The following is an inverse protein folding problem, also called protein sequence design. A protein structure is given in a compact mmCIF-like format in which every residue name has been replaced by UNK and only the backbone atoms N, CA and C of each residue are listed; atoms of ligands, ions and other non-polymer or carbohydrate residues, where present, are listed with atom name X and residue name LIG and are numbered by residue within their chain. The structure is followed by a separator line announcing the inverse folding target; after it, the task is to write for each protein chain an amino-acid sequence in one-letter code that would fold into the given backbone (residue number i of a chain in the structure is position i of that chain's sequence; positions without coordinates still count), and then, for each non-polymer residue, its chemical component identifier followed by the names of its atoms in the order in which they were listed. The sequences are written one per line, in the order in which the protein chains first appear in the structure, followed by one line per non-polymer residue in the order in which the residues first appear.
data_IF_681058391849
#
_entry.id   IF_681058391849
#
_cell.length_a   1.000
_cell.length_b   1.000
_cell.length_c   1.000
_cell.angle_alpha   90.00
_cell.angle_beta   90.00
_cell.angle_gamma   90.00
#
_symmetry.space_group_name_H-M   'P 1'
#
loop_
_entity.id
_entity.type
_entity.pdbx_description
1 polymer ?
#
# COMPACT_ATOMS: atom_id res chain seq x y z
N UNK A 1 4.91 16.37 8.31
CA UNK A 1 4.66 16.17 6.86
C UNK A 1 5.93 16.26 6.36
N UNK A 2 7.22 15.37 5.82
CA UNK A 2 8.38 15.11 5.75
C UNK A 2 8.75 15.90 4.53
N UNK A 3 9.52 17.44 4.73
CA UNK A 3 9.69 18.71 3.50
C UNK A 3 10.03 17.67 2.38
N UNK A 4 11.10 15.97 2.37
CA UNK A 4 11.45 15.71 1.10
C UNK A 4 10.26 15.23 0.44
N UNK A 5 9.36 14.24 0.99
CA UNK A 5 8.02 14.02 0.86
C UNK A 5 7.41 14.94 -0.06
N UNK A 6 7.16 16.38 0.64
CA UNK A 6 6.57 17.08 -0.22
C UNK A 6 6.62 17.58 -1.50
N UNK A 7 7.98 17.47 -1.62
CA UNK A 7 8.98 18.29 -2.84
C UNK A 7 8.75 17.02 -4.00
N UNK A 8 8.63 15.72 -3.47
CA UNK A 8 8.61 14.45 -4.42
C UNK A 8 7.01 14.42 -4.65
N UNK A 9 5.90 14.75 -3.81
CA UNK A 9 4.71 14.94 -4.05
C UNK A 9 4.18 15.88 -5.09
N UNK A 10 5.13 16.82 -5.44
CA UNK A 10 4.92 17.88 -6.61
C UNK A 10 5.42 17.50 -7.96
N UNK A 11 6.06 16.35 -7.86
CA UNK A 11 6.48 16.03 -9.21
C UNK A 11 5.66 14.80 -9.72
N UNK A 12 4.68 14.02 -9.36
CA UNK A 12 3.84 13.09 -9.35
C UNK A 12 2.46 13.61 -10.03
N UNK A 13 1.88 12.87 -10.16
CA UNK A 13 0.23 12.85 -11.02
C UNK A 13 -0.37 12.36 -10.00
N UNK A 14 -1.59 13.14 -9.44
CA UNK A 14 -2.39 12.87 -8.49
C UNK A 14 -1.88 12.18 -6.85
N UNK A 15 -1.53 13.07 -6.38
CA UNK A 15 -0.43 13.01 -5.31
C UNK A 15 -1.10 12.53 -3.95
N UNK A 16 -2.14 12.52 -3.74
CA UNK A 16 -3.20 12.11 -3.20
C UNK A 16 -3.08 10.39 -3.01
N UNK A 17 -3.00 9.39 -3.51
CA UNK A 17 -2.38 8.94 -3.66
C UNK A 17 -0.89 7.47 -2.87
N UNK A 18 -0.13 8.67 -2.17
CA UNK A 18 1.25 8.11 -1.89
C UNK A 18 1.21 8.90 -0.57
N UNK A 19 -0.35 9.33 -0.45
CA UNK A 19 0.15 10.14 1.50
C UNK A 19 -0.65 8.49 2.31
N UNK A 20 -0.57 7.53 2.06
CA UNK A 20 -1.41 6.74 3.07
C UNK A 20 -2.95 6.58 3.53
N UNK A 21 -3.50 7.14 2.64
CA UNK A 21 -5.10 7.87 3.34
C UNK A 21 -6.18 6.64 2.56
N UNK A 22 -5.73 5.66 1.68
CA UNK A 22 -6.68 4.86 1.26
C UNK A 22 -7.79 3.93 2.22
N UNK A 23 -9.02 4.01 1.61
CA UNK A 23 -10.08 3.05 2.70
C UNK A 23 -9.61 2.01 2.45
N UNK A 24 -10.01 1.71 3.68
CA UNK A 24 -10.11 -0.14 3.84
C UNK A 24 -8.36 -0.63 3.81
N UNK A 25 -7.48 0.60 4.18
CA UNK A 25 -6.16 -0.01 4.38
C UNK A 25 -5.75 -0.03 5.70
N UNK A 26 -5.15 -1.48 6.04
CA UNK A 26 -5.17 -2.06 7.81
C UNK A 26 -3.98 -1.45 7.82
N UNK A 27 -3.88 -0.92 9.11
CA UNK A 27 -2.60 -0.27 9.57
C UNK A 27 -2.34 -1.54 11.08
N UNK A 28 -1.51 -1.63 10.84
CA UNK A 28 -0.05 -2.61 11.40
C UNK A 28 0.99 -2.63 12.03
N UNK A 29 1.28 -2.73 13.09
CA UNK A 29 2.89 -2.11 13.76
C UNK A 29 3.81 -3.31 13.20
N UNK A 30 4.68 -2.83 12.44
CA UNK A 30 5.82 -4.00 12.40
C UNK A 30 6.73 -3.99 12.96
N UNK A 31 7.32 -5.39 13.28
CA UNK A 31 8.22 -5.84 14.84
C UNK A 31 8.59 -7.29 14.62
N UNK A 32 9.50 -7.19 15.70
CA UNK A 32 9.57 -8.92 16.29
C UNK A 32 8.44 -9.68 15.69
N UNK A 33 8.56 -11.15 15.52
CA UNK A 33 8.16 -12.10 14.74
C UNK A 33 6.81 -11.42 14.07
N UNK A 34 7.25 -10.49 13.27
CA UNK A 34 5.88 -10.55 12.88
C UNK A 34 6.19 -10.51 11.15
N UNK A 35 5.93 -11.36 9.81
CA UNK A 35 6.52 -11.87 8.67
C UNK A 35 5.97 -10.04 7.73
N UNK A 36 6.59 -9.32 7.68
CA UNK A 36 6.47 -8.17 6.42
C UNK A 36 6.07 -8.89 4.92
N UNK A 37 5.21 -8.53 4.66
CA UNK A 37 4.46 -8.44 3.02
C UNK A 37 4.07 -7.55 2.26
N UNK A 38 4.53 -7.47 0.90
CA UNK A 38 4.65 -6.43 0.13
C UNK A 38 4.04 -7.06 -1.04
N UNK A 39 2.40 -6.90 -1.72
CA UNK A 39 2.01 -7.49 -2.79
C UNK A 39 2.25 -6.21 -3.29
N UNK A 40 3.24 -6.33 -4.58
CA UNK A 40 3.87 -5.50 -5.74
C UNK A 40 3.04 -5.80 -6.81
N UNK A 41 1.83 -4.78 -7.48
CA UNK A 41 1.09 -4.30 -8.92
C UNK A 41 1.79 -3.87 -9.97
N UNK A 42 2.05 -4.54 -11.13
CA UNK A 42 3.16 -3.98 -12.09
C UNK A 42 2.23 -2.88 -12.25
N UNK A 43 1.34 -1.80 -12.13
CA UNK A 43 0.26 -1.27 -12.93
C UNK A 43 0.23 0.33 -12.06
N UNK A 44 -0.90 1.14 -12.58
CA UNK A 44 -1.54 2.31 -12.14
C UNK A 44 -2.41 1.64 -10.90
N UNK A 45 -2.71 2.56 -9.78
CA UNK A 45 -3.74 2.03 -8.82
C UNK A 45 -4.65 1.64 -9.46
N UNK A 46 -5.03 2.65 -10.26
CA UNK A 46 -6.95 2.33 -11.02
C UNK A 46 -6.95 1.02 -11.18
N UNK A 47 -6.18 0.68 -12.55
CA UNK A 47 -5.97 -1.28 -12.63
C UNK A 47 -5.66 -1.82 -11.63
N UNK A 48 -4.78 -1.60 -10.91
CA UNK A 48 -4.71 -2.53 -10.12
C UNK A 48 -5.64 -2.82 -8.99
N UNK A 49 -6.27 -1.46 -8.22
CA UNK A 49 -7.96 -1.90 -7.61
C UNK A 49 -8.74 -2.63 -8.29
N UNK A 50 -8.30 -2.27 -9.39
CA UNK A 50 -9.54 -3.25 -9.87
C UNK A 50 -9.76 -4.91 -10.01
N UNK A 51 -8.07 -5.23 -9.55
CA UNK A 51 -7.90 -6.48 -9.74
C UNK A 51 -8.39 -7.02 -8.32
N UNK A 52 -9.31 -8.25 -8.40
CA UNK A 52 -9.74 -8.67 -6.91
C UNK A 52 -8.76 -9.43 -6.20
N UNK A 53 -7.89 -10.16 -6.94
CA UNK A 53 -7.11 -11.32 -6.47
C UNK A 53 -6.17 -10.62 -5.34
N UNK A 54 -5.60 -9.63 -5.89
CA UNK A 54 -5.08 -8.24 -4.80
C UNK A 54 -5.96 -8.05 -3.61
N UNK A 55 -6.90 -7.72 -3.61
CA UNK A 55 -7.46 -7.51 -2.46
C UNK A 55 -7.86 -8.74 -1.54
N UNK A 56 -8.22 -9.82 -1.86
CA UNK A 56 -8.53 -10.96 -1.55
C UNK A 56 -7.23 -11.49 -0.38
N UNK A 57 -5.81 -11.41 -1.11
CA UNK A 57 -4.57 -11.96 -0.72
C UNK A 57 -4.11 -10.48 0.31
N UNK A 58 -4.59 -9.07 -0.14
CA UNK A 58 -4.52 -8.32 1.11
C UNK A 58 -5.13 -8.59 2.67
N UNK A 59 -6.44 -8.78 2.90
CA UNK A 59 -7.13 -9.00 3.72
C UNK A 59 -6.67 -10.51 4.17
N UNK A 60 -6.46 -11.52 3.43
CA UNK A 60 -6.07 -12.82 3.88
C UNK A 60 -4.72 -12.84 5.03
N UNK A 61 -3.74 -12.30 4.23
CA UNK A 61 -2.57 -11.87 5.18
C UNK A 61 -2.83 -11.27 6.75
N UNK A 62 -3.60 -9.83 6.38
CA UNK A 62 -3.57 -8.57 7.11
C UNK A 62 -4.43 -9.82 8.66
N UNK A 63 -5.63 -10.58 7.89
CA UNK A 63 -5.70 -11.52 9.48
C UNK A 63 -5.19 -12.27 10.00
N UNK A 64 -3.82 -12.31 9.57
CA UNK A 64 -3.58 -13.37 10.38
C UNK A 64 -2.87 -12.64 11.04
N UNK A 65 -2.58 -12.88 12.99
CA UNK A 65 -1.70 -12.15 14.16
C UNK A 65 -0.83 -11.96 13.60
N UNK A 66 0.26 -12.89 12.96
CA UNK A 66 1.81 -12.83 12.78
C UNK A 66 2.43 -11.85 11.75
N UNK A 67 1.18 -11.74 10.94
CA UNK A 67 1.90 -11.08 9.73
C UNK A 67 0.75 -9.29 9.56
N UNK A 68 2.32 -8.78 8.89
CA UNK A 68 1.48 -7.36 8.13
C UNK A 68 1.65 -7.48 6.75
N UNK A 69 0.68 -6.93 5.91
CA UNK A 69 0.85 -6.44 4.69
C UNK A 69 0.59 -5.13 3.95
N UNK A 70 1.04 -4.69 3.04
CA UNK A 70 1.18 -3.60 2.50
C UNK A 70 1.07 -3.79 0.82
N UNK A 71 0.56 -3.18 0.17
CA UNK A 71 0.42 -3.06 -1.33
C UNK A 71 0.97 -1.69 -1.90
N UNK A 72 1.42 -2.35 -3.29
CA UNK A 72 1.99 -1.26 -3.92
C UNK A 72 1.48 -1.38 -5.33
N UNK A 73 1.57 -0.14 -5.93
CA UNK A 73 1.08 0.50 -7.62
C UNK A 73 2.67 0.87 -8.33
N UNK A 74 2.72 1.50 -9.28
CA UNK A 74 3.22 1.27 -10.25
C UNK A 74 3.09 3.04 -10.53
N UNK A 75 4.24 4.01 -10.17
CA UNK A 75 3.70 5.43 -9.92
C UNK A 75 3.45 5.38 -11.82
N UNK A 76 2.86 6.83 -11.86
CA UNK A 76 2.57 7.48 -13.18
C UNK A 76 2.75 8.84 -12.87
#
# INVERSE_FOLDING_TARGET
MNDKLKDMLTRVRKPGRYIGCETNSVRKEHGPGMTSVLLSYPDTYEVGMSYLGLKVLYHLVNDMASAVCERMFAPW
#
